data_IF_673685415627
#
_entry.id   IF_673685415627
#
_cell.length_a   1.000
_cell.length_b   1.000
_cell.length_c   1.000
_cell.angle_alpha   90.00
_cell.angle_beta   90.00
_cell.angle_gamma   90.00
#
_symmetry.space_group_name_H-M   'P 1'
#
loop_
_entity.id
_entity.type
_entity.pdbx_description
1 polymer ?
#
# COMPACT_ATOMS: atom_id res chain seq x y z
N UNK A 1 -29.01 39.26 -4.09
CA UNK A 1 -28.07 40.55 -3.95
C UNK A 1 -28.05 40.00 -2.32
N UNK A 2 -27.00 40.16 -1.81
CA UNK A 2 -26.06 40.67 -0.63
C UNK A 2 -24.57 39.62 -0.74
N UNK A 3 -23.89 40.25 -0.73
CA UNK A 3 -21.73 40.04 -0.83
C UNK A 3 -21.76 39.39 0.28
N UNK A 4 -20.79 38.54 0.76
CA UNK A 4 -19.98 38.37 1.89
C UNK A 4 -18.92 37.77 1.27
N UNK A 5 -18.30 38.75 0.67
CA UNK A 5 -16.80 38.21 0.56
C UNK A 5 -15.79 39.34 0.92
N UNK A 6 -15.33 38.74 2.33
CA UNK A 6 -14.29 39.74 2.63
C UNK A 6 -14.13 39.57 4.34
N UNK A 7 -13.62 38.30 5.26
CA UNK A 7 -13.08 38.08 6.21
C UNK A 7 -11.85 37.56 6.09
N UNK A 8 -11.33 36.66 5.13
CA UNK A 8 -10.42 36.13 5.06
C UNK A 8 -9.23 36.62 4.72
N UNK A 9 -8.92 37.51 4.46
CA UNK A 9 -8.08 38.63 3.85
C UNK A 9 -6.96 39.57 4.44
N UNK A 10 -7.31 39.39 5.61
CA UNK A 10 -6.86 40.13 7.13
C UNK A 10 -5.69 39.61 8.03
N UNK A 11 -5.64 37.99 8.14
CA UNK A 11 -4.96 38.00 9.17
C UNK A 11 -3.56 37.22 8.34
N UNK A 12 -3.48 36.93 7.19
CA UNK A 12 -2.00 36.39 6.67
C UNK A 12 -0.95 37.53 6.63
N UNK A 13 -1.36 39.11 6.99
CA UNK A 13 -0.52 40.09 6.38
C UNK A 13 0.73 40.37 7.74
N UNK A 14 0.29 39.74 8.94
CA UNK A 14 1.29 40.46 9.84
C UNK A 14 1.85 39.46 10.26
N UNK A 15 2.72 38.97 9.70
CA UNK A 15 4.12 37.70 9.89
C UNK A 15 4.71 38.14 9.40
N UNK A 16 5.31 38.90 7.59
CA UNK A 16 6.33 39.32 7.11
C UNK A 16 6.55 40.92 7.11
N UNK A 17 6.84 41.47 8.46
CA UNK A 17 7.90 42.07 8.72
C UNK A 17 9.37 41.94 8.27
N UNK A 18 10.08 42.66 7.13
CA UNK A 18 11.86 42.62 7.10
C UNK A 18 11.88 43.80 7.82
N UNK A 19 12.67 42.76 9.00
CA UNK A 19 13.88 43.70 10.06
C UNK A 19 14.61 44.71 8.61
N UNK A 20 14.54 45.57 8.38
CA UNK A 20 14.97 46.48 7.87
C UNK A 20 16.80 47.40 8.84
N UNK A 21 17.71 46.27 8.83
CA UNK A 21 19.21 47.01 9.95
C UNK A 21 19.51 47.99 9.03
N UNK A 22 19.28 49.03 9.52
CA UNK A 22 20.33 50.12 9.04
C UNK A 22 21.46 50.51 10.16
N UNK A 23 22.45 50.08 9.00
CA UNK A 23 23.32 50.58 9.46
C UNK A 23 24.20 52.19 9.56
N UNK A 24 24.05 52.38 11.12
CA UNK A 24 25.26 54.00 10.68
C UNK A 24 26.15 53.55 11.93
N UNK A 25 26.92 53.59 10.80
CA UNK A 25 28.58 53.58 11.56
C UNK A 25 29.00 55.47 12.32
N UNK A 26 29.20 54.87 13.33
CA UNK A 26 29.99 56.15 14.49
C UNK A 26 30.62 55.83 15.59
N UNK A 27 31.51 55.41 15.70
CA UNK A 27 32.80 56.06 16.75
C UNK A 27 32.87 55.35 17.91
N UNK A 28 33.97 54.23 18.32
CA UNK A 28 34.65 54.42 19.18
C UNK A 28 33.18 53.36 20.71
N UNK A 29 33.64 52.51 20.92
CA UNK A 29 33.92 52.26 22.20
C UNK A 29 33.41 50.78 22.23
N UNK A 30 33.72 49.58 22.64
CA UNK A 30 33.63 48.45 23.69
C UNK A 30 32.44 47.75 22.73
N UNK A 31 33.12 46.53 22.22
CA UNK A 31 32.36 45.33 21.70
C UNK A 31 31.80 44.49 23.54
N UNK A 32 30.45 45.05 23.65
CA UNK A 32 30.11 43.77 24.88
C UNK A 32 29.42 43.15 24.03
N UNK A 33 30.76 41.65 24.18
CA UNK A 33 29.46 40.70 23.67
C UNK A 33 28.39 40.26 24.33
N UNK A 34 27.35 40.87 23.85
CA UNK A 34 25.84 40.48 23.93
C UNK A 34 25.26 39.10 23.65
N UNK A 35 26.17 37.84 24.40
CA UNK A 35 25.57 36.52 24.51
C UNK A 35 24.03 36.70 24.61
N UNK A 36 23.26 36.71 23.71
CA UNK A 36 21.66 36.61 23.82
C UNK A 36 21.67 35.65 25.15
N UNK A 37 21.27 35.96 26.10
CA UNK A 37 20.71 35.44 27.19
C UNK A 37 19.70 33.83 26.74
N UNK A 38 20.43 32.48 27.09
CA UNK A 38 20.06 31.43 26.47
C UNK A 38 18.95 31.04 27.72
N UNK A 39 17.60 31.38 26.71
CA UNK A 39 16.43 31.18 27.11
C UNK A 39 16.69 29.72 27.37
N UNK A 40 16.61 29.07 28.74
CA UNK A 40 16.58 27.94 29.06
C UNK A 40 15.18 26.60 28.19
N UNK A 41 14.44 27.77 28.49
CA UNK A 41 12.83 27.04 27.63
C UNK A 41 12.64 26.76 26.35
N UNK A 42 13.82 27.83 25.88
CA UNK A 42 13.91 27.55 24.60
C UNK A 42 14.15 26.11 23.89
N UNK A 43 15.74 26.62 24.59
CA UNK A 43 16.48 24.85 24.37
C UNK A 43 15.95 23.19 24.68
N UNK A 44 15.14 24.02 25.60
CA UNK A 44 14.18 23.02 26.24
C UNK A 44 13.34 22.48 25.67
N UNK A 45 12.76 23.43 24.68
CA UNK A 45 11.53 23.27 23.62
C UNK A 45 12.23 22.22 22.79
N UNK A 46 13.75 23.03 22.21
CA UNK A 46 13.86 22.28 20.39
C UNK A 46 14.64 21.15 21.15
N UNK A 47 15.11 20.82 22.06
CA UNK A 47 15.30 19.46 22.92
C UNK A 47 14.11 18.20 22.84
N UNK A 48 13.14 18.89 23.09
CA UNK A 48 11.94 17.67 23.36
C UNK A 48 11.15 18.03 22.07
N UNK A 49 11.52 18.91 20.86
CA UNK A 49 11.36 18.76 19.57
C UNK A 49 12.00 17.91 18.86
N UNK A 50 12.97 17.63 19.12
CA UNK A 50 14.32 16.44 18.37
C UNK A 50 13.83 15.16 19.58
N UNK A 51 13.13 15.09 20.32
CA UNK A 51 13.11 13.93 21.24
C UNK A 51 11.64 13.43 20.44
N UNK A 52 10.60 13.72 19.79
CA UNK A 52 9.57 13.56 18.95
C UNK A 52 9.71 12.76 17.93
N UNK A 53 11.03 12.64 17.20
CA UNK A 53 11.07 11.77 15.47
C UNK A 53 11.54 10.53 16.02
N UNK A 54 10.49 9.52 16.54
CA UNK A 54 11.15 7.99 16.23
C UNK A 54 9.82 7.09 15.99
N UNK A 55 8.97 7.81 15.22
CA UNK A 55 7.83 7.02 14.14
C UNK A 55 8.46 6.00 13.52
N UNK A 56 7.93 4.42 14.12
CA UNK A 56 7.68 3.37 12.68
C UNK A 56 7.35 3.51 12.00
N UNK A 57 7.15 3.67 10.49
CA UNK A 57 6.18 3.44 9.54
C UNK A 57 6.45 1.87 9.00
N UNK A 58 5.20 1.90 8.91
CA UNK A 58 4.57 0.64 8.16
C UNK A 58 3.58 0.52 7.82
N UNK A 59 4.07 0.36 5.91
CA UNK A 59 3.14 0.15 4.81
C UNK A 59 2.92 -1.49 4.57
N UNK A 60 1.68 -1.32 3.93
CA UNK A 60 0.76 -2.91 3.34
C UNK A 60 0.19 -2.50 1.91
N UNK A 61 0.93 -2.29 0.63
CA UNK A 61 0.27 -2.48 -0.41
C UNK A 61 -0.02 -3.37 -1.45
N UNK A 62 -1.55 -3.57 -1.86
CA UNK A 62 -1.84 -4.14 -2.35
C UNK A 62 -1.59 -3.48 -4.62
N UNK A 63 -0.46 -3.99 -5.22
CA UNK A 63 -0.72 -3.50 -6.37
C UNK A 63 -1.41 -4.51 -7.33
N UNK A 64 -2.41 -4.51 -8.38
CA UNK A 64 -3.28 -5.32 -9.13
C UNK A 64 -2.65 -4.29 -10.50
N UNK A 65 -2.06 -5.49 -11.63
CA UNK A 65 -1.83 -4.80 -12.93
C UNK A 65 -3.20 -5.39 -13.79
N UNK A 66 -3.64 -6.56 -13.53
CA UNK A 66 -5.04 -7.09 -14.17
C UNK A 66 -5.33 -8.35 -13.71
N UNK A 67 -6.19 -8.88 -14.17
CA UNK A 67 -6.95 -10.11 -12.96
C UNK A 67 -6.11 -11.31 -12.40
N UNK A 68 -4.84 -11.75 -13.24
CA UNK A 68 -3.77 -12.20 -13.13
C UNK A 68 -2.61 -12.12 -12.17
N UNK A 69 -2.29 -10.72 -12.04
CA UNK A 69 -1.00 -10.49 -11.80
C UNK A 69 -0.79 -9.47 -10.91
N UNK A 70 -0.16 -8.90 -9.80
CA UNK A 70 -0.13 -8.45 -9.01
C UNK A 70 1.11 -8.55 -7.93
N UNK A 71 1.63 -7.86 -7.39
CA UNK A 71 2.64 -8.00 -6.36
C UNK A 71 1.61 -7.30 -4.76
N UNK A 72 2.18 -7.90 -3.82
CA UNK A 72 1.83 -7.27 -2.14
C UNK A 72 3.50 -6.27 -1.95
N UNK A 73 3.24 -5.29 -1.43
CA UNK A 73 4.55 -4.69 -0.94
C UNK A 73 4.46 -4.19 0.37
N UNK A 74 5.42 -4.62 0.96
CA UNK A 74 5.21 -4.34 2.17
C UNK A 74 7.03 -3.18 2.47
N UNK A 75 6.48 -2.34 3.40
CA UNK A 75 7.29 -1.04 3.58
C UNK A 75 7.78 -1.09 4.46
N UNK A 76 8.45 -1.22 5.10
CA UNK A 76 9.14 -1.11 6.88
C UNK A 76 10.56 -0.24 6.72
N UNK A 77 10.29 1.02 8.23
CA UNK A 77 11.11 2.19 7.96
C UNK A 77 11.19 2.20 9.52
N UNK A 78 11.94 1.82 10.27
CA UNK A 78 12.31 1.87 11.90
C UNK A 78 13.30 3.48 12.12
N UNK A 79 12.11 3.79 13.36
CA UNK A 79 13.26 5.19 13.54
C UNK A 79 14.23 4.75 14.18
N UNK A 80 15.41 5.79 14.32
CA UNK A 80 16.42 5.52 14.45
C UNK A 80 16.90 5.11 15.61
N UNK A 81 16.39 5.84 16.36
CA UNK A 81 15.95 5.53 18.32
C UNK A 81 16.17 3.91 18.09
N UNK A 82 14.85 3.29 17.83
CA UNK A 82 14.69 1.81 18.21
C UNK A 82 15.93 1.40 18.16
N UNK A 83 16.14 1.41 16.80
CA UNK A 83 17.96 0.59 16.40
C UNK A 83 19.32 0.39 17.06
N UNK A 84 19.22 1.98 18.42
CA UNK A 84 19.95 2.53 18.81
C UNK A 84 20.15 1.64 20.03
N UNK A 85 18.51 1.41 20.72
CA UNK A 85 18.55 0.53 21.58
C UNK A 85 18.82 -1.19 22.05
N UNK A 86 18.09 -1.25 20.67
CA UNK A 86 17.93 -3.09 20.45
C UNK A 86 18.53 -3.37 19.08
N UNK A 87 19.29 -2.97 18.27
CA UNK A 87 20.07 -3.15 16.70
C UNK A 87 20.33 -4.43 16.81
N UNK A 88 21.24 -5.36 17.18
CA UNK A 88 21.05 -6.80 17.17
C UNK A 88 19.55 -7.53 16.52
N UNK A 89 18.72 -7.02 17.63
CA UNK A 89 16.76 -8.10 17.48
C UNK A 89 17.03 -7.25 16.44
N UNK A 90 16.47 -5.68 15.54
CA UNK A 90 16.10 -5.31 15.06
C UNK A 90 16.62 -6.07 13.62
N UNK A 91 18.10 -6.60 13.80
CA UNK A 91 18.14 -6.80 12.07
C UNK A 91 17.96 -8.46 12.06
N UNK A 92 18.42 -8.82 13.42
CA UNK A 92 17.35 -10.17 13.12
C UNK A 92 15.81 -10.07 12.68
N UNK A 93 14.76 -9.66 13.14
CA UNK A 93 13.99 -9.56 12.63
C UNK A 93 13.68 -9.13 11.48
N UNK A 94 14.26 -8.17 11.05
CA UNK A 94 14.31 -7.53 9.84
C UNK A 94 14.83 -8.90 8.83
N UNK A 95 15.79 -9.78 9.11
CA UNK A 95 16.26 -11.11 8.15
C UNK A 95 14.86 -12.34 8.18
N UNK A 96 14.67 -12.27 9.44
CA UNK A 96 13.76 -13.07 9.45
C UNK A 96 12.61 -12.70 8.18
N UNK A 97 12.08 -11.50 8.02
CA UNK A 97 11.27 -11.11 7.44
C UNK A 97 11.62 -11.41 5.55
N UNK A 98 12.89 -11.02 5.32
CA UNK A 98 13.74 -11.40 4.40
C UNK A 98 13.57 -13.02 3.89
N UNK A 99 13.51 -13.68 4.68
CA UNK A 99 13.38 -15.51 4.69
C UNK A 99 12.46 -15.64 4.24
N UNK A 100 10.91 -15.09 5.05
CA UNK A 100 10.00 -15.32 4.65
C UNK A 100 9.22 -14.88 3.35
N UNK A 101 9.93 -13.76 2.93
CA UNK A 101 9.77 -13.13 1.41
C UNK A 101 10.40 -14.11 0.68
N UNK A 102 11.26 -14.47 0.67
CA UNK A 102 12.23 -15.31 -0.04
C UNK A 102 11.72 -16.65 -0.25
N UNK A 103 10.96 -17.60 1.23
CA UNK A 103 10.20 -18.48 0.55
C UNK A 103 8.53 -18.85 -0.18
N UNK A 104 8.18 -17.25 0.08
CA UNK A 104 7.39 -17.05 -1.12
C UNK A 104 7.22 -16.13 -2.58
N UNK A 105 8.80 -16.70 -2.84
CA UNK A 105 9.39 -16.01 -4.07
C UNK A 105 9.40 -14.68 -4.33
N UNK A 106 9.48 -14.06 -3.08
CA UNK A 106 9.44 -12.28 -2.80
C UNK A 106 10.64 -12.15 -3.04
N UNK A 107 11.17 -10.42 -3.92
CA UNK A 107 12.43 -9.72 -3.17
C UNK A 107 12.50 -9.20 -2.07
N UNK A 108 13.63 -8.96 -1.72
CA UNK A 108 13.71 -7.81 -0.71
C UNK A 108 15.06 -6.78 -1.37
N UNK A 109 14.49 -5.50 -1.08
CA UNK A 109 15.51 -4.45 -0.89
C UNK A 109 15.84 -3.37 0.26
N UNK A 110 17.30 -3.89 1.14
CA UNK A 110 17.13 -3.20 2.22
C UNK A 110 17.69 -1.55 1.66
N UNK A 111 17.33 -0.64 2.32
CA UNK A 111 17.45 0.75 1.85
C UNK A 111 18.39 1.03 2.87
N UNK A 112 18.48 0.67 4.06
CA UNK A 112 19.08 1.34 5.27
C UNK A 112 19.05 -0.10 6.26
N UNK A 113 19.99 0.54 7.14
CA UNK A 113 20.13 -0.70 8.62
C UNK A 113 18.58 -0.40 9.04
N UNK A 114 18.10 0.09 8.89
CA UNK A 114 16.38 0.16 9.64
C UNK A 114 14.88 0.52 8.34
N UNK A 115 15.37 0.27 7.10
CA UNK A 115 14.23 0.13 6.35
C UNK A 115 14.51 -1.21 5.08
N UNK A 116 13.74 -1.52 5.11
CA UNK A 116 13.54 -2.81 4.05
C UNK A 116 12.32 -2.28 3.30
N UNK A 117 11.96 -2.83 1.96
CA UNK A 117 10.93 -3.16 0.84
C UNK A 117 11.22 -4.47 0.53
N UNK A 118 9.52 -5.02 0.73
CA UNK A 118 9.37 -6.63 0.18
C UNK A 118 8.59 -6.49 -0.95
N UNK A 119 8.55 -7.13 -2.05
CA UNK A 119 7.70 -7.01 -3.24
C UNK A 119 7.88 -8.74 -3.31
N UNK A 120 6.46 -9.25 -3.13
CA UNK A 120 5.81 -10.85 -3.06
C UNK A 120 5.32 -10.82 -4.33
N UNK A 121 5.33 -11.42 -5.44
CA UNK A 121 4.76 -11.18 -6.37
C UNK A 121 3.05 -12.39 -6.27
N UNK A 122 2.16 -12.30 -7.09
CA UNK A 122 1.13 -13.17 -7.08
C UNK A 122 0.10 -13.08 -8.35
N UNK A 123 -0.17 -14.75 -8.96
CA UNK A 123 -0.81 -14.81 -10.23
C UNK A 123 -2.56 -14.85 -10.34
N UNK A 124 -2.86 -15.14 -8.75
CA UNK A 124 -4.27 -14.84 -8.91
C UNK A 124 -4.65 -14.61 -7.45
N UNK A 125 -6.06 -14.16 -7.40
CA UNK A 125 -6.85 -13.88 -6.27
C UNK A 125 -6.36 -15.18 -5.29
N UNK A 126 -6.57 -16.37 -5.09
CA UNK A 126 -6.47 -17.32 -4.16
C UNK A 126 -4.62 -17.32 -4.05
N UNK A 127 -3.84 -17.34 -4.25
CA UNK A 127 -2.71 -17.01 -4.10
C UNK A 127 -1.98 -15.80 -3.64
N UNK A 128 -2.90 -14.92 -3.94
CA UNK A 128 -2.48 -13.18 -3.08
C UNK A 128 -3.27 -13.87 -1.59
N UNK A 129 -4.05 -14.63 -1.68
CA UNK A 129 -4.76 -14.90 -0.05
C UNK A 129 -3.51 -15.86 0.89
N UNK A 130 -3.30 -16.97 0.00
CA UNK A 130 -2.38 -17.96 0.98
C UNK A 130 -0.90 -17.26 0.68
N UNK A 131 -0.27 -16.55 0.03
CA UNK A 131 1.01 -15.99 0.32
C UNK A 131 0.89 -14.77 1.68
N UNK A 132 -0.24 -13.61 1.46
CA UNK A 132 -0.73 -13.24 2.45
C UNK A 132 -0.76 -13.88 3.93
N UNK A 133 -1.68 -14.54 4.02
CA UNK A 133 -1.77 -15.27 5.08
C UNK A 133 -0.25 -15.62 5.41
N UNK A 134 0.14 -16.69 5.06
CA UNK A 134 1.84 -16.96 5.42
C UNK A 134 2.60 -16.08 5.80
N UNK A 135 2.42 -14.79 4.96
CA UNK A 135 3.56 -14.27 4.89
C UNK A 135 3.38 -13.02 6.88
N UNK A 136 2.52 -12.78 6.74
CA UNK A 136 2.22 -11.98 7.71
C UNK A 136 1.32 -13.11 9.55
N UNK A 137 0.89 -14.11 8.86
CA UNK A 137 0.07 -15.05 10.36
C UNK A 137 1.30 -15.84 10.32
N UNK A 138 2.36 -16.12 9.99
CA UNK A 138 3.63 -17.32 9.64
C UNK A 138 3.99 -17.22 11.59
N UNK A 139 3.72 -16.52 12.75
CA UNK A 139 3.87 -16.47 13.79
C UNK A 139 2.74 -17.45 14.53
N UNK A 140 1.61 -17.46 14.19
CA UNK A 140 0.44 -18.05 14.96
C UNK A 140 0.20 -19.74 14.47
N UNK A 141 0.94 -19.72 13.31
CA UNK A 141 0.64 -21.36 12.92
C UNK A 141 2.28 -22.26 13.14
N UNK A 142 3.45 -21.46 13.65
CA UNK A 142 3.88 -22.16 14.37
C UNK A 142 4.10 -22.30 15.96
N UNK A 143 3.22 -21.94 16.33
CA UNK A 143 2.76 -21.87 18.19
C UNK A 143 2.09 -23.16 17.98
N UNK A 144 1.35 -23.18 16.80
CA UNK A 144 0.66 -24.79 16.98
C UNK A 144 1.26 -26.12 17.12
N UNK A 145 2.47 -26.22 16.46
CA UNK A 145 3.03 -27.76 16.50
C UNK A 145 5.02 -27.95 17.78
N UNK A 146 5.03 -26.54 18.13
CA UNK A 146 5.98 -27.39 19.06
C UNK A 146 6.21 -26.67 20.71
N UNK A 147 6.04 -27.61 21.18
CA UNK A 147 6.54 -27.34 22.59
C UNK A 147 6.00 -26.98 23.61
N UNK A 148 5.29 -26.84 24.92
CA UNK A 148 5.43 -25.78 25.83
C UNK A 148 7.01 -25.46 26.18
N UNK A 149 7.09 -24.53 25.83
CA UNK A 149 8.80 -23.48 26.43
C UNK A 149 7.52 -22.32 27.62
N UNK A 150 7.37 -22.90 28.13
CA UNK A 150 7.39 -21.57 29.61
C UNK A 150 8.92 -20.32 29.58
N UNK A 151 8.39 -19.61 28.89
CA UNK A 151 8.71 -18.25 28.49
C UNK A 151 7.71 -17.28 28.42
N UNK A 152 7.03 -16.92 29.75
CA UNK A 152 6.24 -15.62 29.27
C UNK A 152 6.70 -14.14 28.09
N UNK A 153 7.03 -14.50 27.22
CA UNK A 153 7.27 -13.34 26.13
C UNK A 153 5.42 -12.92 25.66
N UNK A 154 4.94 -12.34 26.40
CA UNK A 154 3.42 -11.69 25.83
C UNK A 154 3.62 -10.86 24.87
N UNK A 155 4.37 -11.48 23.87
CA UNK A 155 4.50 -10.43 22.19
C UNK A 155 2.45 -10.30 22.09
N UNK A 156 2.25 -8.79 21.75
CA UNK A 156 1.14 -8.66 21.17
C UNK A 156 0.70 -9.62 20.03
N UNK A 157 -0.38 -10.73 19.90
CA UNK A 157 -0.81 -11.05 18.81
C UNK A 157 -1.52 -10.20 17.74
N UNK A 158 -0.87 -10.00 17.09
CA UNK A 158 -1.37 -9.45 15.34
C UNK A 158 -2.27 -10.36 14.45
N UNK A 159 -3.53 -10.10 14.37
CA UNK A 159 -4.38 -10.70 13.07
C UNK A 159 -4.28 -10.42 12.45
N UNK A 160 -4.19 -10.58 11.00
CA UNK A 160 -4.36 -10.26 9.96
C UNK A 160 -4.88 -11.13 8.89
N UNK A 161 -5.77 -10.91 8.08
CA UNK A 161 -6.71 -11.47 7.26
C UNK A 161 -7.10 -10.40 6.37
N UNK A 162 -6.88 -11.38 4.59
CA UNK A 162 -7.12 -10.97 3.33
C UNK A 162 -8.43 -11.76 2.82
N UNK A 163 -9.06 -11.24 2.33
CA UNK A 163 -10.33 -12.02 1.34
C UNK A 163 -10.86 -11.24 0.26
N UNK A 164 -10.15 -12.11 -0.83
CA UNK A 164 -10.59 -11.51 -2.49
C UNK A 164 -11.51 -12.81 -3.12
N UNK A 165 -12.84 -11.84 -3.27
CA UNK A 165 -14.17 -12.63 -3.67
C UNK A 165 -13.42 -11.95 -5.43
N UNK A 166 -13.62 -12.43 -6.32
CA UNK A 166 -13.81 -12.63 -7.74
C UNK A 166 -14.69 -13.13 -8.27
N UNK A 167 -15.46 -12.17 -8.95
CA UNK A 167 -16.54 -12.46 -10.24
C UNK A 167 -16.19 -12.10 -11.38
N UNK A 168 -15.86 -13.38 -12.48
CA UNK A 168 -15.68 -13.56 -13.80
C UNK A 168 -17.02 -12.69 -14.55
N UNK A 169 -16.61 -12.13 -15.29
CA UNK A 169 -16.85 -11.86 -17.12
C UNK A 169 -16.50 -12.03 -17.77
N UNK A 170 -16.85 -11.84 -18.80
CA UNK A 170 -15.86 -12.80 -20.23
C UNK A 170 -14.53 -11.26 -20.23
N UNK A 171 -14.94 -10.44 -20.56
CA UNK A 171 -13.40 -9.44 -20.54
C UNK A 171 -13.11 -8.75 -19.11
N UNK A 172 -13.60 -8.71 -17.82
CA UNK A 172 -13.26 -7.91 -16.82
C UNK A 172 -13.50 -8.88 -15.45
N UNK A 173 -12.82 -8.84 -14.64
CA UNK A 173 -13.38 -9.21 -13.37
C UNK A 173 -13.77 -8.39 -12.21
N UNK A 174 -14.56 -8.67 -11.27
CA UNK A 174 -14.87 -7.68 -10.21
C UNK A 174 -14.16 -8.33 -8.92
N UNK A 175 -13.77 -7.32 -8.38
CA UNK A 175 -12.91 -7.98 -7.38
C UNK A 175 -13.55 -7.33 -6.07
N UNK A 176 -13.94 -7.83 -4.97
CA UNK A 176 -14.19 -7.40 -3.93
C UNK A 176 -13.12 -7.82 -2.84
N UNK A 177 -12.23 -6.86 -2.30
CA UNK A 177 -11.37 -6.71 -1.29
C UNK A 177 -11.67 -6.38 -0.04
N UNK A 178 -11.57 -7.72 1.21
CA UNK A 178 -11.88 -7.41 2.80
C UNK A 178 -10.56 -7.58 3.36
N UNK A 179 -9.85 -6.70 4.01
CA UNK A 179 -8.77 -6.70 4.49
C UNK A 179 -9.33 -6.54 6.73
N UNK A 180 -8.99 -7.53 6.99
CA UNK A 180 -9.47 -7.17 8.49
C UNK A 180 -7.72 -7.17 8.94
N UNK A 181 -7.57 -6.65 9.74
CA UNK A 181 -6.50 -5.98 10.74
C UNK A 181 -6.93 -6.27 12.01
N UNK A 182 -6.27 -6.66 13.63
CA UNK A 182 -6.76 -6.89 14.49
C UNK A 182 -5.76 -6.19 15.03
N UNK A 183 -5.42 -4.77 15.81
CA UNK A 183 -4.50 -4.47 15.89
C UNK A 183 -4.93 -3.90 17.73
N UNK A 184 -6.19 -4.80 18.35
CA UNK A 184 -6.42 -4.46 19.66
C UNK A 184 -5.36 -4.72 21.01
N UNK A 185 -4.52 -6.02 20.43
CA UNK A 185 -3.08 -6.36 21.37
C UNK A 185 -2.50 -5.22 21.60
N UNK A 186 -1.96 -4.28 20.40
CA UNK A 186 -1.27 -3.16 21.01
C UNK A 186 -1.87 -2.21 21.74
N UNK A 187 -2.88 -1.96 22.37
CA UNK A 187 -3.47 -1.33 23.09
C UNK A 187 -2.89 -1.70 24.61
N UNK A 188 -2.83 -2.95 24.75
CA UNK A 188 -2.90 -3.68 26.13
C UNK A 188 -1.59 -3.28 26.69
N UNK A 189 -0.63 -3.11 25.60
CA UNK A 189 0.95 -2.75 26.17
C UNK A 189 1.10 -1.42 26.53
N UNK A 190 0.53 -0.61 25.58
CA UNK A 190 0.70 1.21 25.85
C UNK A 190 -0.52 1.29 27.08
N UNK A 191 -1.07 0.00 27.82
CA UNK A 191 -1.69 0.55 29.40
C UNK A 191 -0.96 -0.09 30.19
N UNK A 192 -0.19 -1.37 30.17
CA UNK A 192 0.80 -2.25 30.64
C UNK A 192 2.20 -0.86 31.18
N UNK A 193 2.75 0.19 30.74
CA UNK A 193 3.96 0.88 30.46
C UNK A 193 2.88 2.04 30.81
N UNK A 194 3.71 2.79 31.83
CA UNK A 194 2.95 4.20 32.33
C UNK A 194 3.58 5.06 31.22
N UNK A 195 3.77 5.18 30.03
CA UNK A 195 4.32 5.74 28.64
C UNK A 195 2.71 5.47 27.66
N UNK A 196 2.80 6.68 27.43
CA UNK A 196 1.98 6.16 26.35
C UNK A 196 0.50 6.52 25.91
N UNK A 197 -0.02 7.64 26.64
CA UNK A 197 -1.56 8.02 25.92
C UNK A 197 -1.60 7.80 24.64
N UNK A 198 -0.93 8.19 23.76
CA UNK A 198 -0.80 7.59 22.09
C UNK A 198 -0.13 7.14 21.49
N UNK A 199 -0.62 5.55 21.37
CA UNK A 199 0.11 4.43 20.59
C UNK A 199 -0.34 4.78 19.15
N UNK A 200 -0.63 5.83 18.48
CA UNK A 200 -0.84 6.45 17.15
C UNK A 200 -0.14 7.22 17.08
N UNK A 201 0.67 7.63 18.14
CA UNK A 201 1.84 9.41 17.77
C UNK A 201 3.34 8.41 17.40
N UNK A 202 3.28 6.77 17.47
CA UNK A 202 4.61 6.64 17.49
C UNK A 202 4.62 5.34 16.18
N UNK A 203 3.18 4.87 16.08
CA UNK A 203 3.04 4.31 14.75
C UNK A 203 2.42 4.46 13.73
N UNK A 204 2.95 4.61 12.34
CA UNK A 204 2.64 5.10 11.34
C UNK A 204 2.10 3.94 10.52
N UNK A 205 0.66 3.47 10.26
CA UNK A 205 0.18 2.36 10.03
C UNK A 205 -0.32 2.70 8.43
N UNK A 206 -0.14 2.34 7.34
CA UNK A 206 -0.85 2.45 6.19
C UNK A 206 -1.32 0.90 5.14
N UNK A 207 -2.49 1.16 4.79
CA UNK A 207 -2.80 0.16 4.13
C UNK A 207 -3.13 0.98 2.53
N UNK A 208 -2.61 0.36 1.57
CA UNK A 208 -2.71 0.47 0.16
C UNK A 208 -3.01 -0.24 -0.42
N UNK A 209 -4.50 0.49 -1.67
CA UNK A 209 -4.51 -0.41 -2.96
C UNK A 209 -4.43 0.07 -4.40
N UNK A 210 -3.82 -0.75 -5.10
CA UNK A 210 -3.49 0.47 -6.35
C UNK A 210 -3.96 -0.65 -7.28
N UNK A 211 -4.71 -0.11 -8.26
CA UNK A 211 -5.15 -0.80 -9.55
C UNK A 211 -5.31 -0.24 -10.52
N UNK A 212 -5.37 -0.63 -11.54
CA UNK A 212 -5.46 -0.02 -13.17
C UNK A 212 -6.41 1.28 -13.26
N UNK A 213 -7.86 1.01 -12.86
CA UNK A 213 -8.58 1.80 -13.23
C UNK A 213 -9.18 2.63 -11.66
N UNK A 214 -8.69 2.12 -10.75
CA UNK A 214 -8.95 3.00 -9.70
C UNK A 214 -9.79 1.71 -8.74
N UNK A 215 -10.12 1.81 -7.47
CA UNK A 215 -10.94 1.07 -6.40
C UNK A 215 -12.13 2.15 -6.02
N UNK A 216 -12.64 1.40 -5.03
CA UNK A 216 -14.27 2.54 -4.34
C UNK A 216 -14.21 1.49 -3.05
N UNK A 217 -14.55 2.42 -2.29
CA UNK A 217 -14.38 1.90 -0.69
C UNK A 217 -15.77 1.94 -0.76
N UNK A 218 -16.44 0.84 0.27
CA UNK A 218 -17.94 0.36 -0.17
C UNK A 218 -18.02 0.29 1.26
N UNK A 219 -17.59 0.30 2.03
CA UNK A 219 -17.38 0.55 3.81
C UNK A 219 -18.19 1.46 4.00
N UNK A 220 -19.95 1.27 4.55
CA UNK A 220 -20.71 2.43 5.00
C UNK A 220 -21.06 2.20 6.47
N UNK A 221 -20.16 1.78 7.13
CA UNK A 221 -20.16 1.96 8.75
C UNK A 221 -19.45 3.00 9.23
N UNK A 222 -20.25 3.59 10.46
CA UNK A 222 -20.07 4.74 11.47
C UNK A 222 -18.25 5.03 11.85
N UNK A 223 -17.72 3.91 12.03
CA UNK A 223 -16.43 3.43 12.14
C UNK A 223 -15.60 3.28 10.79
N UNK A 224 -15.88 3.34 9.23
CA UNK A 224 -15.38 3.60 8.94
C UNK A 224 -14.25 4.24 8.48
N UNK A 225 -13.24 4.03 8.34
CA UNK A 225 -12.26 4.36 7.85
C UNK A 225 -11.83 4.58 6.16
N UNK A 226 -12.18 6.55 6.22
CA UNK A 226 -12.22 6.71 4.78
C UNK A 226 -10.92 7.02 4.28
N UNK A 227 -10.53 6.40 2.92
CA UNK A 227 -9.20 6.44 2.58
C UNK A 227 -9.21 7.91 2.02
N UNK A 228 -7.88 8.03 1.73
CA UNK A 228 -7.17 9.14 1.02
C UNK A 228 -6.81 8.55 -0.45
N UNK A 229 -7.60 9.58 -1.18
CA UNK A 229 -7.35 8.90 -3.07
C UNK A 229 -6.73 9.53 -3.39
N UNK A 230 -5.18 8.96 -3.95
CA UNK A 230 -4.27 9.69 -4.80
C UNK A 230 -4.37 8.76 -6.63
N UNK A 231 -5.01 9.60 -7.35
CA UNK A 231 -5.05 9.13 -8.20
C UNK A 231 -5.82 7.54 -8.80
N UNK A 232 -5.57 6.39 -9.25
CA UNK A 232 -5.56 5.22 -8.60
C UNK A 232 -5.63 4.05 -7.60
N UNK A 233 -5.08 4.61 -6.80
CA UNK A 233 -4.50 4.42 -5.75
C UNK A 233 -5.35 4.75 -4.15
N UNK A 234 -5.75 3.83 -3.68
CA UNK A 234 -6.47 4.40 -2.19
C UNK A 234 -5.33 3.90 -0.78
N UNK A 235 -5.83 4.92 -0.11
CA UNK A 235 -4.78 4.72 1.20
C UNK A 235 -4.86 4.91 2.31
N UNK A 236 -5.34 4.05 3.23
CA UNK A 236 -5.97 4.04 4.57
C UNK A 236 -4.72 3.90 5.30
N UNK A 237 -5.21 5.17 6.55
CA UNK A 237 -4.27 5.25 7.72
C UNK A 237 -4.79 4.26 9.09
N UNK A 238 -4.39 3.15 9.47
CA UNK A 238 -5.09 2.15 10.02
C UNK A 238 -5.10 2.90 11.79
N UNK A 239 -5.66 2.57 12.53
CA UNK A 239 -5.67 2.67 13.85
C UNK A 239 -5.23 1.67 14.87
N UNK A 240 -4.16 2.34 15.42
CA UNK A 240 -3.22 1.06 16.32
C UNK A 240 -4.52 0.82 17.77
N UNK A 241 -4.36 0.01 18.45
CA UNK A 241 -5.34 -0.38 19.40
C UNK A 241 -6.95 -0.80 18.79
N UNK A 242 -7.28 -0.98 17.42
CA UNK A 242 -8.91 -1.31 17.21
C UNK A 242 -7.80 -2.25 16.32
N UNK A 243 -9.73 -2.56 16.01
CA UNK A 243 -9.73 -3.73 15.27
C UNK A 243 -10.00 -2.93 13.57
N UNK A 244 -9.45 -2.81 12.50
CA UNK A 244 -9.22 -1.93 11.19
C UNK A 244 -10.05 -3.36 10.33
N UNK A 245 -11.55 -2.30 9.91
CA UNK A 245 -12.19 -3.19 8.43
C UNK A 245 -11.80 -2.31 7.17
N UNK A 246 -11.69 -3.18 5.98
CA UNK A 246 -11.46 -2.50 4.84
C UNK A 246 -12.58 -3.36 3.99
N UNK A 247 -12.89 -2.61 3.33
CA UNK A 247 -13.84 -2.86 1.82
C UNK A 247 -13.95 -2.48 0.97
N UNK A 248 -13.35 -2.75 -0.36
CA UNK A 248 -13.02 -2.34 -1.26
C UNK A 248 -13.62 -3.01 -2.41
N UNK A 249 -13.91 -2.36 -3.72
CA UNK A 249 -14.26 -2.92 -4.83
C UNK A 249 -13.84 -2.13 -6.04
N UNK A 250 -13.25 -3.24 -6.93
CA UNK A 250 -12.74 -2.43 -8.24
C UNK A 250 -12.57 -4.01 -9.09
N UNK A 251 -12.49 -2.98 -10.62
CA UNK A 251 -12.75 -4.21 -11.81
C UNK A 251 -11.24 -3.91 -12.74
N UNK A 252 -10.66 -5.40 -12.58
CA UNK A 252 -9.52 -5.89 -13.97
C UNK A 252 -9.89 -6.20 -14.89
N UNK A 253 -8.91 -5.81 -15.73
CA UNK A 253 -8.78 -6.71 -17.48
C UNK A 253 -9.05 -8.09 -17.08
N UNK A 254 -9.65 -9.27 -17.99
CA UNK A 254 -8.82 -10.34 -17.73
C UNK A 254 -8.16 -10.77 -18.79
N UNK A 255 -6.88 -11.03 -19.02
CA UNK A 255 -6.21 -11.24 -20.07
C UNK A 255 -7.00 -12.69 -20.62
N UNK A 256 -6.84 -13.54 -20.13
CA UNK A 256 -7.48 -14.93 -21.15
C UNK A 256 -8.68 -13.93 -21.70
N UNK A 257 -9.49 -13.71 -21.38
CA UNK A 257 -11.02 -12.87 -21.59
C UNK A 257 -10.90 -12.16 -23.27
N UNK A 258 -9.58 -11.04 -22.55
CA UNK A 258 -9.16 -10.89 -24.04
C UNK A 258 -8.82 -10.86 -25.12
N UNK A 259 -7.74 -11.91 -24.81
CA UNK A 259 -7.14 -13.19 -25.98
C UNK A 259 -8.54 -14.55 -26.83
N UNK A 260 -9.04 -14.52 -25.60
CA UNK A 260 -10.17 -15.09 -26.81
C UNK A 260 -11.07 -14.60 -27.34
N UNK A 261 -11.77 -13.30 -27.15
CA UNK A 261 -11.79 -12.43 -27.71
C UNK A 261 -11.49 -11.95 -28.84
N UNK A 262 -10.15 -11.52 -28.98
CA UNK A 262 -8.97 -11.49 -29.79
C UNK A 262 -9.32 -12.69 -31.47
N UNK A 263 -9.29 -13.77 -30.67
CA UNK A 263 -9.45 -15.20 -31.49
C UNK A 263 -10.27 -15.64 -32.43
N UNK A 264 -11.49 -14.83 -31.28
CA UNK A 264 -13.04 -15.01 -32.08
C UNK A 264 -13.12 -13.98 -33.25
N UNK A 265 -12.64 -12.90 -32.67
CA UNK A 265 -12.24 -11.66 -34.06
C UNK A 265 -11.31 -11.79 -35.09
N UNK A 266 -10.73 -12.60 -34.91
CA UNK A 266 -9.75 -12.98 -36.09
C UNK A 266 -10.40 -14.20 -36.79
N UNK A 267 -10.87 -15.11 -36.31
CA UNK A 267 -11.75 -16.08 -36.48
C UNK A 267 -12.49 -15.77 -38.28
N UNK A 268 -13.32 -14.75 -36.78
CA UNK A 268 -14.58 -14.58 -37.73
C UNK A 268 -14.31 -13.20 -39.07
N UNK A 269 -13.63 -12.78 -39.06
CA UNK A 269 -12.57 -11.57 -39.71
C UNK A 269 -12.25 -12.34 -41.16
N UNK A 270 -11.30 -13.46 -41.02
CA UNK A 270 -11.21 -14.94 -41.61
C UNK A 270 -12.42 -15.18 -42.52
N UNK A 271 -12.89 -15.58 -41.93
CA UNK A 271 -13.95 -15.85 -42.57
C UNK A 271 -14.76 -15.08 -43.27
N UNK A 272 -15.04 -13.71 -42.88
CA UNK A 272 -15.63 -12.44 -43.58
C UNK A 272 -15.34 -12.18 -44.83
N UNK A 273 -13.46 -12.50 -44.63
CA UNK A 273 -12.47 -12.30 -46.01
C UNK A 273 -12.63 -13.63 -47.07
N UNK A 274 -12.83 -14.73 -46.59
CA UNK A 274 -12.85 -15.74 -47.23
C UNK A 274 -14.45 -15.49 -47.96
N UNK A 275 -14.89 -15.26 -47.49
CA UNK A 275 -16.71 -15.25 -48.29
C UNK A 275 -16.52 -14.17 -49.30
N UNK A 276 -16.65 -12.86 -48.79
CA UNK A 276 -16.41 -11.55 -49.79
C UNK A 276 -15.24 -11.48 -50.91
N UNK A 277 -14.19 -11.92 -50.16
CA UNK A 277 -12.95 -11.35 -51.15
C UNK A 277 -12.43 -12.67 -52.68
N UNK A 278 -12.80 -13.97 -51.87
CA UNK A 278 -12.15 -15.53 -52.56
C UNK A 278 -12.82 -15.80 -53.12
N UNK A 279 -12.85 -15.67 -54.59
CA UNK A 279 -13.92 -16.65 -55.24
C UNK A 279 -14.62 -18.16 -54.74
N UNK A 280 -15.39 -18.72 -54.71
CA UNK A 280 -15.66 -20.12 -54.71
C UNK A 280 -15.01 -21.06 -55.59
N UNK A 281 -14.56 -21.89 -54.32
CA UNK A 281 -13.02 -22.85 -55.45
C UNK A 281 -14.03 -24.00 -56.30
N UNK A 282 -15.49 -24.37 -55.89
CA UNK A 282 -16.56 -24.85 -56.61
C UNK A 282 -17.06 -24.67 -57.75
N UNK A 283 -17.16 -23.40 -58.12
CA UNK A 283 -16.93 -22.69 -59.42
C UNK A 283 -16.16 -22.88 -60.40
N UNK A 284 -14.51 -23.20 -59.87
CA UNK A 284 -13.48 -23.24 -61.31
C UNK A 284 -13.25 -24.25 -61.97
N UNK A 285 -14.36 -25.73 -61.56
CA UNK A 285 -14.29 -27.04 -62.50
C UNK A 285 -16.08 -27.22 -63.02
N UNK A 286 -16.12 -26.72 -63.53
CA UNK A 286 -17.04 -26.60 -64.57
C UNK A 286 -16.96 -28.25 -64.62
N UNK A 287 -18.14 -29.42 -64.95
CA UNK A 287 -17.84 -30.91 -64.93
C UNK A 287 -18.16 -30.74 -66.51
N UNK A 288 -16.63 -31.78 -66.63
CA UNK A 288 -16.55 -31.99 -67.81
C UNK A 288 -17.07 -33.11 -68.47
N UNK A 289 -18.18 -32.56 -69.53
CA UNK A 289 -18.84 -33.04 -70.01
C UNK A 289 -18.31 -33.59 -70.78
N UNK A 290 -19.55 -35.17 -70.22
CA UNK A 290 -18.96 -36.70 -70.99
C UNK A 290 -19.66 -36.52 -72.22
N UNK A 291 -18.57 -36.73 -73.17
CA UNK A 291 -18.49 -36.88 -74.68
C UNK A 291 -19.27 -37.99 -74.94
N UNK A 292 -20.64 -37.83 -74.91
CA UNK A 292 -21.33 -39.09 -75.76
C UNK A 292 -20.86 -39.56 -77.15
N UNK A 293 -19.86 -40.43 -77.01
CA UNK A 293 -19.71 -41.10 -78.32
C UNK A 293 -20.80 -41.81 -78.77
N UNK A 294 -21.27 -41.22 -79.60
CA UNK A 294 -22.19 -41.90 -80.64
C UNK A 294 -21.38 -42.81 -81.66
N UNK A 295 -21.92 -44.24 -82.16
CA UNK A 295 -21.79 -45.26 -83.00
C UNK A 295 -23.16 -45.62 -83.62
#
# INVERSE_FOLDING_TARGET
MVSTSSIFGKIFLWFIRPFSFVFTLNGRNRIKRVFPRRNPILWLVLLTSLLLTGCVKYDVGLNFDNSNSGELVQHIKLGERLTSFSGDSVSEWLNSIERRARQLEGKTQRVSQEEIIVTIPFSSGTELQEKFNEFFNARANQTSESVQSKSDSELPKIESNVLLEQNYFLLLVRNRLIYDLDLRSLSLIASKGNVLTNAGSILDLEFSLKTPWGAKNIQLTETAIEPEKNGNQLLWKLQPGQLNHIEAVFWLPSPLGIGALLIILFVWGGLYLRYNFMPDPRIQFPPKAAAIQEQ
#
